data_IF_882741375175
#
_entry.id   IF_882741375175
#
_cell.length_a   1.000
_cell.length_b   1.000
_cell.length_c   1.000
_cell.angle_alpha   90.00
_cell.angle_beta   90.00
_cell.angle_gamma   90.00
#
_symmetry.space_group_name_H-M   'P 1'
#
loop_
_entity.id
_entity.type
_entity.pdbx_description
1 polymer ?
#
# COMPACT_ATOMS: atom_id res chain seq x y z
N UNK A 1 30.43 -75.91 79.67
CA UNK A 1 28.64 -76.35 80.11
C UNK A 1 27.55 -75.04 79.52
N UNK A 2 26.65 -75.26 78.53
CA UNK A 2 25.65 -74.91 78.17
C UNK A 2 25.31 -73.83 78.11
N UNK A 3 24.57 -73.03 78.06
CA UNK A 3 23.02 -72.97 76.86
C UNK A 3 23.09 -72.11 75.85
N UNK A 4 22.54 -72.43 75.06
CA UNK A 4 21.66 -72.34 73.98
C UNK A 4 20.46 -71.37 74.10
N UNK A 5 20.39 -70.64 73.54
CA UNK A 5 19.00 -70.47 72.76
C UNK A 5 18.92 -68.69 71.47
N UNK A 6 18.46 -69.42 70.52
CA UNK A 6 18.02 -68.82 69.29
C UNK A 6 17.04 -67.76 69.55
N UNK A 7 16.50 -66.58 69.49
CA UNK A 7 15.09 -65.90 69.02
C UNK A 7 15.33 -65.89 67.39
N UNK A 8 14.00 -66.62 66.95
CA UNK A 8 13.45 -66.39 65.99
C UNK A 8 13.31 -65.15 65.48
N UNK A 9 13.55 -64.97 64.02
CA UNK A 9 13.28 -64.35 62.82
C UNK A 9 11.77 -63.68 63.04
N UNK A 10 11.54 -62.60 62.94
CA UNK A 10 10.82 -62.04 62.38
C UNK A 10 10.94 -60.74 61.50
N UNK A 11 10.99 -60.77 60.45
CA UNK A 11 11.60 -59.57 60.02
C UNK A 11 10.81 -59.84 58.37
N UNK A 12 9.95 -59.01 57.66
CA UNK A 12 9.64 -58.88 56.55
C UNK A 12 8.36 -58.88 55.97
N UNK A 13 7.80 -58.03 56.35
CA UNK A 13 6.86 -56.78 55.03
C UNK A 13 6.97 -55.55 55.11
N UNK A 14 7.74 -54.91 55.71
CA UNK A 14 8.06 -53.18 55.64
C UNK A 14 8.64 -53.06 54.66
N UNK A 15 9.33 -53.48 54.07
CA UNK A 15 9.85 -53.00 52.79
C UNK A 15 8.86 -53.17 51.63
N UNK A 16 8.14 -54.33 51.18
CA UNK A 16 7.66 -54.38 50.28
C UNK A 16 6.41 -53.49 50.53
N UNK A 17 5.45 -52.96 51.12
CA UNK A 17 4.83 -52.12 51.34
C UNK A 17 5.12 -50.30 51.23
N UNK A 18 6.40 -50.23 52.02
CA UNK A 18 7.54 -48.95 51.31
C UNK A 18 7.44 -48.76 49.95
N UNK A 19 8.21 -49.85 49.36
CA UNK A 19 8.62 -49.79 47.88
C UNK A 19 6.97 -50.02 46.93
N UNK A 20 6.47 -50.29 47.18
CA UNK A 20 4.57 -50.28 46.72
C UNK A 20 3.70 -48.77 46.85
N UNK A 21 4.38 -48.49 47.52
CA UNK A 21 4.09 -46.59 47.87
C UNK A 21 4.83 -45.68 47.47
N UNK A 22 6.21 -45.96 47.50
CA UNK A 22 6.92 -45.48 46.01
C UNK A 22 6.44 -45.40 44.59
N UNK A 23 6.36 -46.44 44.54
CA UNK A 23 6.00 -46.87 42.77
C UNK A 23 4.42 -45.90 42.66
N UNK A 24 3.71 -46.42 43.21
CA UNK A 24 2.24 -45.79 43.23
C UNK A 24 2.14 -44.36 43.26
N UNK A 25 2.71 -43.52 44.12
CA UNK A 25 3.43 -42.16 43.65
C UNK A 25 3.67 -41.69 43.21
N UNK A 26 4.88 -42.51 42.71
CA UNK A 26 5.73 -42.23 41.19
C UNK A 26 4.85 -41.89 39.67
N UNK A 27 4.09 -43.17 39.81
CA UNK A 27 3.10 -43.32 38.43
C UNK A 27 2.45 -42.32 38.51
N UNK A 28 1.60 -41.67 40.16
CA UNK A 28 0.50 -40.95 40.23
C UNK A 28 0.86 -39.44 39.46
N UNK A 29 2.06 -38.62 40.26
CA UNK A 29 2.72 -37.88 39.79
C UNK A 29 2.80 -37.80 38.20
N UNK A 30 3.28 -39.02 37.50
CA UNK A 30 3.60 -38.83 36.17
C UNK A 30 2.54 -38.70 34.77
N UNK A 31 1.38 -39.66 35.86
CA UNK A 31 -0.07 -39.07 35.18
C UNK A 31 -0.64 -37.61 35.07
N UNK A 32 -0.20 -37.09 36.44
CA UNK A 32 -0.76 -35.57 36.26
C UNK A 32 0.04 -34.99 35.85
N UNK A 33 1.59 -35.21 35.75
CA UNK A 33 2.32 -34.06 34.53
C UNK A 33 2.33 -34.32 33.55
N UNK A 34 2.02 -35.64 32.95
CA UNK A 34 1.47 -35.57 31.55
C UNK A 34 0.60 -34.96 31.08
N UNK A 35 -0.69 -34.77 31.75
CA UNK A 35 -2.10 -34.49 31.67
C UNK A 35 -1.90 -33.13 31.45
N UNK A 36 -1.36 -33.12 33.09
CA UNK A 36 -1.06 -31.47 32.51
C UNK A 36 -0.53 -30.37 31.61
N UNK A 37 0.75 -31.50 31.16
CA UNK A 37 1.62 -30.74 30.02
C UNK A 37 0.92 -31.26 28.65
N UNK A 38 -0.17 -32.19 28.68
CA UNK A 38 -1.02 -31.96 27.53
C UNK A 38 -2.49 -30.83 26.94
N UNK A 39 -2.92 -30.63 28.60
CA UNK A 39 -3.83 -29.66 28.48
C UNK A 39 -2.95 -28.33 28.44
N UNK A 40 -2.08 -27.89 28.79
CA UNK A 40 -1.47 -27.22 28.81
C UNK A 40 -0.74 -26.34 27.30
N UNK A 41 -0.95 -27.47 26.46
CA UNK A 41 -0.47 -27.37 25.04
C UNK A 41 -1.60 -27.08 24.61
N UNK A 42 -2.61 -28.11 24.77
CA UNK A 42 -3.92 -27.60 23.91
C UNK A 42 -4.70 -26.28 24.25
N UNK A 43 -4.55 -25.50 25.64
CA UNK A 43 -4.86 -24.56 25.45
C UNK A 43 -3.93 -23.14 25.67
N UNK A 44 -2.16 -23.17 26.00
CA UNK A 44 -1.53 -22.59 25.59
C UNK A 44 -1.29 -21.61 24.50
N UNK A 45 -1.64 -22.85 22.69
CA UNK A 45 -1.43 -22.29 22.22
C UNK A 45 -2.09 -21.60 20.70
N UNK A 46 -3.41 -20.94 21.52
CA UNK A 46 -4.05 -20.25 21.37
C UNK A 46 -3.49 -18.99 21.52
N UNK A 47 -2.87 -18.78 20.49
CA UNK A 47 -1.93 -17.28 20.15
C UNK A 47 -3.43 -16.31 20.26
N UNK A 48 -3.59 -15.40 20.68
CA UNK A 48 -4.81 -14.51 19.50
C UNK A 48 -3.60 -14.37 17.99
N UNK A 49 -4.55 -14.70 17.55
CA UNK A 49 -3.94 -14.37 15.94
C UNK A 49 -3.93 -12.50 16.16
N UNK A 50 -2.53 -12.10 15.93
CA UNK A 50 -2.57 -10.71 16.04
C UNK A 50 -3.66 -10.34 14.47
N UNK A 51 -4.90 -9.52 15.19
CA UNK A 51 -5.49 -9.28 13.83
C UNK A 51 -4.77 -8.61 13.54
N UNK A 52 -4.55 -9.02 11.97
CA UNK A 52 -3.43 -8.02 11.22
C UNK A 52 -4.44 -6.74 10.74
N UNK A 53 -3.82 -5.93 11.19
CA UNK A 53 -3.90 -4.23 11.44
C UNK A 53 -4.24 -4.18 10.00
N UNK A 54 -5.21 -3.76 9.61
CA UNK A 54 -5.76 -3.53 7.91
C UNK A 54 -4.39 -3.08 6.98
N UNK A 55 -3.64 -3.51 6.24
CA UNK A 55 -2.61 -2.82 5.99
C UNK A 55 -3.12 -1.42 5.20
N UNK A 56 -2.35 -0.32 5.75
CA UNK A 56 -2.74 1.10 5.46
C UNK A 56 -2.85 0.57 3.64
N UNK A 57 -3.82 1.62 3.24
CA UNK A 57 -4.03 1.52 1.72
C UNK A 57 -2.60 2.09 0.81
N UNK A 58 -1.70 0.81 0.54
CA UNK A 58 -0.33 1.79 -0.38
C UNK A 58 -0.77 2.31 -1.54
N UNK A 59 -1.12 3.71 -1.62
CA UNK A 59 -1.17 4.74 -2.53
C UNK A 59 -0.42 4.52 -3.92
N UNK A 60 -0.08 4.20 -4.85
CA UNK A 60 0.54 3.85 -5.67
C UNK A 60 1.35 5.07 -6.17
N UNK A 61 2.88 4.87 -6.50
CA UNK A 61 3.57 6.24 -6.60
C UNK A 61 2.42 6.93 -8.12
N UNK A 62 2.94 8.41 -8.04
CA UNK A 62 2.30 8.78 -9.36
C UNK A 62 2.91 9.05 -10.39
N UNK A 63 2.41 8.89 -11.48
CA UNK A 63 2.80 8.73 -13.24
C UNK A 63 2.69 9.83 -13.39
N UNK A 64 3.94 10.96 -14.05
CA UNK A 64 3.92 12.03 -14.61
C UNK A 64 4.81 11.76 -16.17
N UNK A 65 3.74 13.05 -17.19
CA UNK A 65 3.95 12.56 -18.38
C UNK A 65 4.40 13.42 -19.09
N UNK A 66 6.13 14.22 -19.26
CA UNK A 66 6.51 15.49 -19.50
C UNK A 66 6.24 15.44 -21.07
N UNK A 67 5.47 16.80 -21.53
CA UNK A 67 4.91 17.05 -22.94
C UNK A 67 6.30 18.30 -23.19
N UNK A 68 6.89 18.19 -24.69
CA UNK A 68 7.13 19.67 -24.99
C UNK A 68 7.01 20.48 -24.43
N UNK A 69 7.65 21.68 -24.60
CA UNK A 69 7.08 23.07 -24.19
C UNK A 69 6.23 23.19 -26.10
N UNK A 70 5.24 24.27 -25.57
CA UNK A 70 3.98 24.88 -26.33
C UNK A 70 4.57 26.75 -26.23
N UNK A 71 4.78 26.67 -27.58
CA UNK A 71 4.85 28.18 -27.69
C UNK A 71 3.98 28.80 -28.89
N UNK A 72 2.85 29.62 -28.28
CA UNK A 72 1.44 30.33 -28.67
C UNK A 72 1.60 31.78 -28.95
N UNK A 73 1.07 31.74 -29.99
CA UNK A 73 0.77 33.41 -29.92
C UNK A 73 -0.87 33.68 -29.53
N UNK A 74 -0.72 34.96 -28.58
CA UNK A 74 -2.32 35.17 -27.86
C UNK A 74 -2.24 36.56 -28.69
N UNK A 75 -3.87 36.13 -29.02
CA UNK A 75 -4.56 37.83 -29.51
C UNK A 75 -4.81 38.05 -27.59
N UNK A 76 -4.31 40.08 -28.11
CA UNK A 76 -4.35 40.92 -26.75
C UNK A 76 -5.22 42.35 -27.33
N UNK A 77 -6.11 43.04 -26.03
CA UNK A 77 -6.50 44.03 -26.53
C UNK A 77 -5.07 44.78 -26.73
N UNK A 78 -4.19 45.07 -26.53
CA UNK A 78 -2.58 45.88 -26.18
C UNK A 78 -1.41 45.07 -27.34
N UNK A 79 -1.62 44.42 -27.99
CA UNK A 79 -0.91 43.16 -29.23
C UNK A 79 -0.95 42.14 -29.03
N UNK A 80 -0.35 41.34 -29.95
CA UNK A 80 0.01 40.23 -30.03
C UNK A 80 0.92 39.57 -28.89
N UNK A 81 1.03 39.26 -28.03
CA UNK A 81 2.03 38.12 -26.89
C UNK A 81 2.06 37.13 -27.04
N UNK A 82 3.43 36.40 -26.98
CA UNK A 82 3.81 34.77 -26.91
C UNK A 82 3.84 34.41 -25.40
N UNK A 83 2.60 33.54 -25.64
CA UNK A 83 2.78 32.26 -24.58
C UNK A 83 4.14 31.54 -24.65
N UNK A 84 5.19 31.04 -23.53
CA UNK A 84 5.63 29.99 -23.72
C UNK A 84 5.75 29.01 -22.71
N UNK A 85 5.42 27.86 -22.62
CA UNK A 85 4.93 27.22 -21.36
C UNK A 85 5.39 25.45 -21.60
N UNK A 86 5.74 25.01 -20.02
CA UNK A 86 6.23 23.30 -20.58
C UNK A 86 4.76 23.03 -19.44
N UNK A 87 4.87 21.66 -19.59
CA UNK A 87 3.85 21.17 -18.67
C UNK A 87 3.60 19.93 -18.50
N UNK A 88 3.45 19.14 -17.42
CA UNK A 88 3.64 17.50 -17.20
C UNK A 88 2.49 17.32 -16.89
N UNK A 89 1.69 16.00 -17.54
CA UNK A 89 0.34 15.47 -16.70
C UNK A 89 0.84 14.46 -15.99
N UNK A 90 0.03 14.42 -15.13
CA UNK A 90 0.04 13.56 -13.75
C UNK A 90 -1.69 12.25 -13.98
N UNK A 91 -1.11 11.06 -14.24
CA UNK A 91 -1.94 10.20 -14.76
C UNK A 91 -1.91 9.56 -13.57
N UNK A 92 -3.15 8.30 -13.69
CA UNK A 92 -3.40 7.74 -12.73
C UNK A 92 -2.62 6.51 -12.40
N UNK A 93 -2.55 6.25 -13.85
CA UNK A 93 -1.80 4.35 -14.60
C UNK A 93 -1.71 4.04 -15.50
N UNK A 94 -0.01 3.41 -15.84
CA UNK A 94 0.34 3.01 -16.58
C UNK A 94 -0.70 2.42 -18.04
N UNK A 95 -1.23 2.38 -18.42
CA UNK A 95 -2.25 2.56 -19.52
C UNK A 95 -2.70 3.82 -20.24
N UNK A 96 -3.02 4.81 -19.47
CA UNK A 96 -2.95 5.65 -19.20
C UNK A 96 -1.94 6.45 -20.16
N UNK A 97 -1.07 6.53 -19.37
CA UNK A 97 0.67 6.88 -19.61
C UNK A 97 0.92 6.32 -21.22
N UNK A 98 0.91 4.79 -21.44
CA UNK A 98 0.74 4.27 -22.50
C UNK A 98 -0.22 4.99 -23.56
N UNK A 99 -1.36 5.29 -23.31
CA UNK A 99 -2.54 6.19 -24.67
C UNK A 99 -1.73 6.94 -24.57
N UNK A 100 -1.39 8.13 -23.81
CA UNK A 100 -1.15 9.93 -23.85
C UNK A 100 0.39 9.44 -24.74
N UNK A 101 1.20 8.44 -24.86
CA UNK A 101 2.50 8.21 -25.70
C UNK A 101 2.01 7.74 -26.94
N UNK A 102 0.83 7.11 -27.26
CA UNK A 102 0.78 6.57 -28.40
C UNK A 102 -0.06 7.41 -29.21
N UNK A 103 -1.23 8.59 -28.69
CA UNK A 103 -1.65 9.54 -29.29
C UNK A 103 -1.13 10.96 -29.04
N UNK A 104 0.05 10.96 -28.37
CA UNK A 104 0.42 12.17 -28.25
C UNK A 104 0.28 13.46 -29.11
N UNK A 105 0.22 13.14 -30.67
CA UNK A 105 0.13 14.54 -31.26
C UNK A 105 -1.41 14.90 -31.30
N UNK A 106 -2.68 14.05 -31.28
CA UNK A 106 -3.35 14.05 -30.79
C UNK A 106 -3.90 14.93 -29.58
N UNK A 107 -3.28 14.97 -28.35
CA UNK A 107 -3.37 15.89 -27.09
C UNK A 107 -2.37 16.44 -27.19
N UNK A 108 -1.29 17.08 -27.85
CA UNK A 108 -0.50 18.20 -28.24
C UNK A 108 -1.48 19.08 -28.81
N UNK A 109 -2.33 18.46 -30.02
CA UNK A 109 -3.05 19.24 -30.46
C UNK A 109 -4.15 19.98 -29.78
N UNK A 110 -4.88 19.05 -28.69
CA UNK A 110 -6.07 19.80 -28.02
C UNK A 110 -5.68 21.00 -27.20
N UNK A 111 -4.16 20.66 -26.64
CA UNK A 111 -3.73 21.66 -26.13
C UNK A 111 -3.04 22.75 -26.61
N UNK A 112 -2.68 22.50 -27.59
CA UNK A 112 -2.53 23.95 -28.40
C UNK A 112 -3.73 24.62 -28.55
N UNK A 113 -4.77 24.03 -29.21
CA UNK A 113 -6.45 25.07 -29.47
C UNK A 113 -6.52 25.46 -27.74
N UNK A 114 -6.21 25.19 -27.39
CA UNK A 114 -6.62 25.40 -25.71
C UNK A 114 -5.64 26.86 -25.52
N UNK A 115 -4.51 26.72 -25.80
CA UNK A 115 -3.83 27.29 -25.25
C UNK A 115 -3.93 28.76 -26.30
N UNK A 116 -3.88 28.71 -27.73
CA UNK A 116 -4.02 29.84 -28.67
C UNK A 116 -5.57 30.46 -28.24
N UNK A 117 -6.61 29.64 -27.89
CA UNK A 117 -7.57 30.64 -27.43
C UNK A 117 -7.62 31.67 -26.40
N UNK A 118 -6.67 31.77 -25.72
CA UNK A 118 -6.99 32.33 -24.07
C UNK A 118 -6.21 33.48 -24.54
N UNK A 119 -6.65 34.74 -23.69
CA UNK A 119 -6.65 36.28 -23.54
C UNK A 119 -5.23 36.16 -22.35
N UNK A 120 -3.67 37.04 -22.53
CA UNK A 120 -3.02 37.68 -22.18
C UNK A 120 -3.23 37.82 -20.42
N UNK A 121 -4.92 38.61 -20.70
CA UNK A 121 -5.08 39.31 -19.27
C UNK A 121 -5.85 38.50 -18.61
N UNK A 122 -6.14 37.02 -19.03
CA UNK A 122 -6.52 36.05 -18.21
C UNK A 122 -5.41 35.01 -17.28
N UNK A 123 -4.17 34.97 -18.13
CA UNK A 123 -3.17 33.96 -17.74
C UNK A 123 -2.08 34.72 -17.01
N UNK A 124 -2.97 36.29 -16.96
CA UNK A 124 -2.22 36.81 -15.61
C UNK A 124 -2.25 36.66 -14.20
N UNK A 125 -3.33 35.97 -14.06
CA UNK A 125 -3.75 35.52 -12.67
C UNK A 125 -3.02 34.09 -12.45
N UNK A 126 -3.28 33.97 -10.70
CA UNK A 126 -3.07 32.57 -10.57
C UNK A 126 -4.77 31.50 -10.43
N UNK A 127 -5.52 32.58 -10.64
CA UNK A 127 -7.28 31.43 -10.70
C UNK A 127 -7.23 31.52 -12.45
N UNK A 128 -6.94 32.46 -13.30
CA UNK A 128 -6.35 32.37 -14.97
C UNK A 128 -5.94 30.78 -15.50
N UNK A 129 -4.43 30.83 -14.20
CA UNK A 129 -3.73 29.93 -14.33
C UNK A 129 -4.38 28.39 -14.47
N UNK A 130 -5.01 28.37 -13.23
CA UNK A 130 -5.79 27.31 -12.70
C UNK A 130 -6.68 26.56 -13.22
N UNK A 131 -7.80 27.92 -13.44
CA UNK A 131 -8.68 27.47 -15.18
C UNK A 131 -8.13 26.53 -16.36
N UNK A 132 -7.06 27.21 -16.63
CA UNK A 132 -6.43 26.84 -17.98
C UNK A 132 -5.86 25.64 -17.31
N UNK A 133 -5.09 25.03 -16.55
CA UNK A 133 -4.71 23.80 -15.89
C UNK A 133 -6.23 22.38 -16.11
N UNK A 134 -7.05 22.94 -15.77
CA UNK A 134 -8.56 22.27 -15.68
C UNK A 134 -9.37 22.16 -16.74
N UNK A 135 -9.38 23.08 -17.65
CA UNK A 135 -9.67 23.29 -19.04
C UNK A 135 -9.16 22.22 -19.56
N UNK A 136 -7.78 21.73 -19.51
CA UNK A 136 -6.46 20.93 -20.32
C UNK A 136 -6.65 19.58 -19.92
N UNK A 137 -6.71 19.36 -18.31
CA UNK A 137 -7.13 17.88 -17.95
C UNK A 137 -8.16 17.95 -18.26
N UNK A 138 -9.45 18.58 -18.66
CA UNK A 138 -10.71 17.85 -18.79
C UNK A 138 -10.78 17.51 -20.69
N UNK A 139 -9.68 18.54 -21.53
CA UNK A 139 -9.76 18.52 -22.97
C UNK A 139 -9.08 16.90 -23.31
N UNK A 140 -8.35 16.40 -22.16
CA UNK A 140 -7.25 15.33 -22.44
C UNK A 140 -7.64 14.57 -21.93
N UNK A 141 -8.37 14.34 -20.70
CA UNK A 141 -9.34 12.72 -20.03
C UNK A 141 -10.45 13.06 -21.18
N UNK A 142 -10.80 13.58 -22.14
CA UNK A 142 -11.60 12.68 -23.20
C UNK A 142 -10.52 11.40 -24.08
N UNK A 143 -11.46 10.73 -24.60
CA UNK A 143 -11.27 9.48 -25.32
C UNK A 143 -10.22 9.87 -26.73
N UNK A 144 -9.47 10.22 -27.00
CA UNK A 144 -8.73 10.34 -28.45
C UNK A 144 -8.81 9.53 -29.13
N UNK A 145 -9.48 8.22 -29.73
CA UNK A 145 -10.72 7.91 -30.78
C UNK A 145 -11.55 7.43 -30.36
N UNK A 146 -12.55 7.40 -31.43
CA UNK A 146 -14.10 6.06 -31.12
C UNK A 146 -13.77 4.69 -30.89
N UNK A 147 -14.13 4.66 -29.72
CA UNK A 147 -14.08 3.01 -28.83
C UNK A 147 -12.87 2.93 -27.95
N UNK A 148 -12.17 4.09 -28.00
CA UNK A 148 -11.68 4.09 -26.48
C UNK A 148 -12.01 4.54 -25.24
N UNK A 149 -11.07 4.23 -23.92
CA UNK A 149 -11.67 4.82 -22.59
C UNK A 149 -11.32 6.12 -23.06
N UNK A 150 -11.94 6.94 -21.64
CA UNK A 150 -11.23 7.95 -21.23
C UNK A 150 -10.11 8.13 -20.58
N UNK A 151 -9.15 8.84 -21.03
CA UNK A 151 -7.96 8.96 -20.24
C UNK A 151 -7.71 9.33 -18.67
N UNK A 152 -7.30 8.95 -17.63
CA UNK A 152 -7.29 9.09 -16.57
C UNK A 152 -6.24 9.97 -15.92
N UNK A 153 -6.51 11.25 -16.59
CA UNK A 153 -5.83 12.58 -15.86
C UNK A 153 -6.12 12.80 -14.92
N UNK A 154 -5.03 12.96 -13.71
CA UNK A 154 -5.44 13.42 -12.14
C UNK A 154 -5.61 14.74 -12.24
N UNK A 155 -3.86 15.07 -13.16
CA UNK A 155 -3.73 16.66 -12.86
C UNK A 155 -2.75 17.41 -14.31
N UNK A 156 -2.74 18.40 -14.33
CA UNK A 156 -1.78 19.24 -15.19
C UNK A 156 -0.78 20.05 -14.38
N UNK A 157 0.59 20.06 -14.47
CA UNK A 157 1.30 20.87 -13.62
C UNK A 157 2.30 21.48 -15.18
N UNK A 158 2.29 23.42 -14.51
CA UNK A 158 3.06 23.87 -15.58
C UNK A 158 4.76 23.94 -15.04
N UNK A 159 5.48 23.43 -15.87
CA UNK A 159 6.94 23.46 -15.71
C UNK A 159 7.74 25.18 -15.76
N UNK A 160 7.30 25.22 -16.58
CA UNK A 160 7.15 26.75 -16.89
C UNK A 160 6.11 27.74 -17.79
N UNK A 161 6.16 28.99 -17.54
CA UNK A 161 5.09 29.79 -17.75
C UNK A 161 5.28 31.30 -17.87
N UNK A 162 5.68 31.57 -19.12
CA UNK A 162 6.11 32.99 -19.66
C UNK A 162 5.17 33.65 -20.99
N UNK A 163 4.98 34.58 -20.19
CA UNK A 163 4.41 35.48 -21.36
C UNK A 163 4.84 36.78 -21.60
N UNK A 164 5.08 37.07 -22.57
CA UNK A 164 5.66 38.29 -23.41
C UNK A 164 5.39 38.72 -24.68
#
# INVERSE_FOLDING_TARGET
>A
MANTASPSQIGGNASKRRRMLLIGGGVLVLVLGAGGFVLGSILGNRQPAAAAAPAAPVIPPPIFVPLDAFTVNLKGEDGDRFLHTGLSLKVADADTQARMTQYLPEARSRILLLLSARQPAELSTVEGKRKLADDIRNAISQPFAAGLPPQRVLDVLFTSFVVQ
#
